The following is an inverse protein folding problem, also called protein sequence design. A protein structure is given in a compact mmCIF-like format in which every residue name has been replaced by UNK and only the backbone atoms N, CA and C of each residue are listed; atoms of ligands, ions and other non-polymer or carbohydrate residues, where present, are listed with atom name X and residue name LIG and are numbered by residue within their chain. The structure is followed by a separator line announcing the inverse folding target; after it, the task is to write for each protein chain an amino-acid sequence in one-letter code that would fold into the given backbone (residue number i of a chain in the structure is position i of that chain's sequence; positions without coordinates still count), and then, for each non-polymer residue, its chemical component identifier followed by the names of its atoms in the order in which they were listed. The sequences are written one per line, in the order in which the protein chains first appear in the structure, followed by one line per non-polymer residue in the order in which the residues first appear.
data_IF_115379306975
#
_entry.id   IF_115379306975
#
_cell.length_a   1.000
_cell.length_b   1.000
_cell.length_c   1.000
_cell.angle_alpha   90.00
_cell.angle_beta   90.00
_cell.angle_gamma   90.00
#
_symmetry.space_group_name_H-M   'P 1'
#
loop_
_entity.id
_entity.type
_entity.pdbx_description
1 polymer ?
#
# COMPACT_ATOMS: atom_id res chain seq x y z
N UNK A 1 -7.96 20.97 12.21
CA UNK A 1 -7.39 20.15 13.13
C UNK A 1 -8.47 18.55 12.62
N UNK A 2 -9.58 18.79 12.42
CA UNK A 2 -10.17 17.18 11.77
C UNK A 2 -9.53 16.86 10.70
N UNK A 3 -9.40 17.25 9.86
CA UNK A 3 -8.11 16.73 8.61
C UNK A 3 -6.98 16.23 8.95
N UNK A 4 -6.85 16.77 9.61
CA UNK A 4 -5.05 15.71 9.91
C UNK A 4 -5.26 14.88 11.15
N UNK A 5 -6.62 14.51 11.48
CA UNK A 5 -6.90 13.68 12.56
C UNK A 5 -6.97 12.52 11.16
N UNK A 6 -8.28 12.73 10.68
CA UNK A 6 -8.27 11.82 9.43
C UNK A 6 -7.19 11.57 8.66
N UNK A 7 -6.24 12.10 8.46
CA UNK A 7 -5.07 11.99 7.74
C UNK A 7 -3.99 10.79 8.67
N UNK A 8 -3.82 10.97 9.89
CA UNK A 8 -3.20 10.02 10.63
C UNK A 8 -4.01 8.93 10.62
N UNK A 9 -5.45 8.62 10.89
CA UNK A 9 -6.14 7.70 10.69
C UNK A 9 -5.72 6.80 9.67
N UNK A 10 -5.61 7.48 8.31
CA UNK A 10 -5.49 7.10 6.80
C UNK A 10 -4.17 6.55 6.69
N UNK A 11 -3.55 7.03 7.50
CA UNK A 11 -2.11 6.76 7.56
C UNK A 11 -2.24 5.09 7.84
N UNK A 12 -2.68 4.87 9.52
CA UNK A 12 -2.73 3.90 9.92
C UNK A 12 -3.11 2.52 9.81
N UNK A 13 -4.51 2.97 8.99
CA UNK A 13 -5.00 2.11 8.30
C UNK A 13 -4.57 1.98 6.48
N UNK A 14 -3.69 2.59 5.79
CA UNK A 14 -3.43 2.76 4.64
C UNK A 14 -2.09 1.22 5.11
N UNK A 15 -1.50 0.94 5.67
CA UNK A 15 -0.42 0.32 6.38
C UNK A 15 -0.52 -0.80 7.20
N UNK A 16 -2.17 -1.19 7.87
CA UNK A 16 -2.81 -1.77 8.67
C UNK A 16 -3.29 -3.31 7.45
N UNK A 17 -2.05 -3.75 7.01
CA UNK A 17 -2.24 -4.63 5.70
C UNK A 17 -2.11 -6.27 6.52
N UNK A 18 -3.06 -7.50 6.61
CA UNK A 18 -2.25 -8.21 7.41
C UNK A 18 -1.45 -9.28 6.37
N UNK A 19 -1.50 -9.02 5.45
CA UNK A 19 -0.57 -10.00 4.51
C UNK A 19 0.91 -9.35 4.04
N UNK A 20 1.46 -7.91 4.78
CA UNK A 20 2.71 -7.84 4.38
C UNK A 20 4.01 -8.96 5.29
N UNK A 21 3.68 -9.55 6.32
CA UNK A 21 4.67 -10.29 6.85
C UNK A 21 4.47 -11.61 6.37
N UNK A 22 3.47 -11.97 5.81
CA UNK A 22 3.23 -12.99 5.21
C UNK A 22 3.01 -13.31 3.70
N UNK A 23 3.30 -12.64 3.05
CA UNK A 23 2.71 -12.90 1.57
C UNK A 23 3.97 -13.79 0.92
N UNK A 24 5.20 -13.88 1.44
CA UNK A 24 6.22 -14.67 0.60
C UNK A 24 6.19 -16.20 1.41
N UNK A 25 5.94 -16.17 2.13
CA UNK A 25 5.29 -17.30 2.73
C UNK A 25 4.42 -18.00 2.26
N UNK A 26 3.04 -17.17 1.93
CA UNK A 26 2.59 -17.41 1.29
C UNK A 26 2.82 -18.33 -0.49
N UNK A 27 3.48 -17.88 -0.68
CA UNK A 27 3.86 -17.98 -2.11
C UNK A 27 4.89 -19.45 -2.04
N UNK A 28 5.79 -19.33 -1.28
CA UNK A 28 6.53 -20.64 -0.60
C UNK A 28 5.53 -21.58 -0.82
N UNK A 29 4.59 -21.88 0.23
CA UNK A 29 3.59 -23.12 0.71
C UNK A 29 2.89 -23.37 -0.83
N UNK A 30 2.58 -22.30 -1.86
CA UNK A 30 2.42 -22.71 -2.92
C UNK A 30 3.07 -23.07 -4.19
N UNK A 31 4.58 -23.32 -3.71
CA UNK A 31 5.35 -23.94 -4.57
C UNK A 31 6.27 -23.20 -5.33
N UNK A 32 6.48 -21.57 -5.26
CA UNK A 32 7.18 -20.86 -5.55
C UNK A 32 8.71 -20.87 -4.55
N UNK A 33 10.17 -20.69 -5.50
CA UNK A 33 10.70 -20.85 -4.81
C UNK A 33 11.42 -19.86 -4.05
N UNK A 34 11.89 -19.32 -3.17
CA UNK A 34 13.00 -18.23 -2.78
C UNK A 34 13.70 -17.68 -4.00
N UNK A 35 13.99 -18.34 -5.04
CA UNK A 35 14.60 -17.58 -6.31
C UNK A 35 13.42 -16.47 -7.15
N UNK A 36 12.25 -16.99 -6.90
CA UNK A 36 11.05 -17.05 -7.97
C UNK A 36 10.68 -15.28 -7.26
N UNK A 37 10.34 -15.85 -5.58
CA UNK A 37 10.46 -14.57 -4.49
C UNK A 37 11.41 -13.23 -5.26
N UNK A 38 12.25 -13.69 -5.02
CA UNK A 38 13.05 -12.57 -5.53
C UNK A 38 12.88 -11.69 -6.87
N UNK A 39 12.49 -12.39 -7.55
CA UNK A 39 12.03 -11.75 -8.95
C UNK A 39 10.54 -11.09 -8.71
N UNK A 40 9.62 -11.73 -8.09
CA UNK A 40 8.61 -10.71 -7.48
C UNK A 40 8.84 -9.56 -6.97
N UNK A 41 10.03 -9.33 -5.96
CA UNK A 41 10.46 -7.88 -5.53
C UNK A 41 11.04 -7.02 -6.96
N UNK A 42 11.91 -7.30 -7.81
CA UNK A 42 12.27 -7.07 -8.60
C UNK A 42 10.69 -6.64 -9.54
N UNK A 43 10.18 -7.33 -10.07
CA UNK A 43 9.13 -6.79 -10.82
C UNK A 43 8.10 -5.72 -9.79
N UNK A 44 7.82 -5.55 -8.73
CA UNK A 44 7.45 -4.48 -7.89
C UNK A 44 8.08 -3.55 -8.09
N UNK A 45 9.50 -3.20 -7.64
CA UNK A 45 10.60 -2.13 -7.68
C UNK A 45 10.34 -1.92 -9.14
N UNK A 46 10.86 -2.27 -10.20
CA UNK A 46 10.55 -2.02 -11.90
C UNK A 46 9.03 -1.13 -11.81
N UNK A 47 7.82 -1.92 -11.63
CA UNK A 47 6.67 -1.22 -11.42
C UNK A 47 6.34 -0.11 -11.34
N UNK A 48 6.91 0.21 -9.68
CA UNK A 48 6.65 1.50 -9.08
C UNK A 48 7.73 2.68 -9.87
N UNK A 49 8.79 2.32 -10.44
CA UNK A 49 9.86 2.89 -11.09
C UNK A 49 9.16 3.16 -12.54
N UNK A 50 8.29 2.18 -13.26
CA UNK A 50 7.75 2.61 -14.45
C UNK A 50 6.77 3.78 -14.66
N UNK A 51 6.11 3.30 -13.25
CA UNK A 51 4.47 4.15 -12.77
C UNK A 51 4.90 5.03 -12.17
N UNK A 52 6.38 5.74 -11.65
CA UNK A 52 6.05 7.00 -11.03
C UNK A 52 5.79 8.42 -11.93
N UNK A 53 6.31 8.47 -13.30
CA UNK A 53 6.04 9.63 -14.04
C UNK A 53 4.81 9.49 -14.41
N UNK A 54 4.19 8.54 -15.01
CA UNK A 54 2.36 8.38 -15.30
C UNK A 54 1.67 8.57 -14.17
N UNK A 55 1.71 8.60 -12.93
CA UNK A 55 1.00 8.11 -11.97
C UNK A 55 1.18 9.89 -11.53
N UNK A 56 2.36 10.68 -12.17
CA UNK A 56 2.37 11.84 -11.20
C UNK A 56 1.48 12.70 -12.23
N UNK A 57 2.01 12.31 -13.47
CA UNK A 57 0.99 13.65 -14.46
C UNK A 57 -0.66 13.14 -14.59
N UNK A 58 -0.88 12.07 -13.64
CA UNK A 58 -2.59 11.89 -13.28
C UNK A 58 -2.81 12.28 -12.10
N UNK A 59 -1.92 12.67 -11.04
CA UNK A 59 -1.96 13.20 -9.60
C UNK A 59 -1.99 14.79 -9.79
N UNK A 60 -1.35 15.41 -10.97
CA UNK A 60 -1.47 16.71 -11.30
C UNK A 60 -2.63 17.02 -11.80
N UNK A 61 -3.24 16.27 -12.63
CA UNK A 61 -4.38 16.73 -13.54
C UNK A 61 -5.32 16.33 -12.88
N UNK A 62 -5.84 15.33 -12.11
CA UNK A 62 -6.87 15.19 -11.20
C UNK A 62 -6.89 15.42 -10.19
N UNK A 63 -8.36 15.29 -9.08
CA UNK A 63 -8.52 15.37 -8.07
C UNK A 63 -7.42 14.44 -7.23
N UNK A 64 -6.63 15.46 -6.35
CA UNK A 64 -5.92 14.62 -5.40
C UNK A 64 -6.44 12.73 -4.86
N UNK A 65 -7.64 13.69 -3.76
CA UNK A 65 -8.78 12.70 -3.47
C UNK A 65 -8.99 11.33 -3.89
N UNK A 66 -9.19 11.31 -5.32
CA UNK A 66 -10.38 10.48 -6.30
C UNK A 66 -8.89 9.49 -6.82
N UNK A 67 -7.71 10.30 -6.84
CA UNK A 67 -6.11 9.12 -7.45
C UNK A 67 -5.72 8.65 -5.79
N UNK A 68 -5.74 9.16 -4.99
CA UNK A 68 -5.47 7.97 -3.70
C UNK A 68 -6.55 7.34 -2.83
N UNK A 69 -7.65 7.32 -3.28
CA UNK A 69 -8.84 6.31 -3.74
C UNK A 69 -8.62 5.66 -4.64
N UNK A 70 -7.96 5.97 -5.57
CA UNK A 70 -7.24 4.57 -6.86
C UNK A 70 -6.73 3.87 -6.79
N UNK A 71 -5.57 4.66 -6.05
CA UNK A 71 -4.65 3.74 -5.10
C UNK A 71 -4.82 2.70 -4.37
N UNK A 72 -5.44 2.95 -3.30
CA UNK A 72 -6.24 1.89 -2.46
C UNK A 72 -7.02 0.97 -3.13
N UNK A 73 -7.86 1.56 -3.73
CA UNK A 73 -8.70 0.31 -4.53
C UNK A 73 -7.85 -0.81 -5.62
N UNK A 74 -6.52 -0.44 -6.12
CA UNK A 74 -5.80 -0.95 -6.94
C UNK A 74 -4.92 -1.66 -5.74
N UNK A 75 -4.73 -1.35 -4.64
CA UNK A 75 -3.98 -2.10 -3.62
C UNK A 75 -4.80 -3.18 -3.12
N UNK A 76 -5.78 -3.21 -3.05
CA UNK A 76 -7.02 -4.33 -3.03
C UNK A 76 -7.14 -5.30 -3.83
N UNK A 77 -7.22 -4.62 -5.05
CA UNK A 77 -7.13 -5.29 -5.98
C UNK A 77 -5.59 -6.30 -6.69
N UNK A 78 -4.53 -5.49 -5.83
CA UNK A 78 -3.81 -6.43 -6.06
C UNK A 78 -3.35 -7.82 -5.47
N UNK A 79 -4.13 -7.48 -3.73
CA UNK A 79 -4.09 -9.01 -3.17
C UNK A 79 -5.61 -9.66 -3.52
N UNK A 80 -6.38 -9.43 -4.25
CA UNK A 80 -7.55 -10.23 -4.49
C UNK A 80 -6.81 -11.39 -5.17
N UNK A 81 -6.05 -10.61 -6.51
CA UNK A 81 -5.23 -11.19 -7.66
C UNK A 81 -4.53 -12.45 -6.98
N UNK A 82 -3.85 -12.79 -5.71
CA UNK A 82 -3.27 -13.69 -4.94
C UNK A 82 -3.66 -15.02 -4.37
N UNK A 83 -5.75 -14.34 -4.34
CA UNK A 83 -6.31 -15.59 -4.27
C UNK A 83 -6.71 -16.42 -4.78
N UNK A 84 -6.72 -16.38 -6.10
CA UNK A 84 -6.49 -17.87 -7.30
C UNK A 84 -4.91 -18.47 -7.51
N UNK A 85 -4.32 -19.87 -6.57
CA UNK A 85 -3.03 -19.69 -7.18
C UNK A 85 -3.28 -20.41 -8.31
N UNK A 86 -3.24 -19.30 -8.84
CA UNK A 86 -2.25 -19.25 -10.65
C UNK A 86 -0.66 -19.39 -10.68
N UNK A 87 0.03 -19.83 -9.56
CA UNK A 87 1.41 -20.00 -9.66
C UNK A 87 1.64 -18.29 -9.79
N UNK A 88 3.41 -18.50 -10.36
CA UNK A 88 4.20 -17.32 -10.66
C UNK A 88 3.06 -16.00 -11.54
N UNK A 89 2.34 -16.05 -12.22
CA UNK A 89 1.60 -15.21 -13.22
C UNK A 89 0.63 -14.52 -12.09
N UNK A 90 -0.38 -15.25 -11.08
CA UNK A 90 -0.98 -14.61 -10.10
C UNK A 90 -0.20 -13.85 -9.62
N UNK A 91 0.82 -14.24 -9.13
CA UNK A 91 1.37 -13.28 -7.87
C UNK A 91 2.17 -12.21 -8.51
N UNK A 92 3.22 -12.10 -9.34
CA UNK A 92 3.95 -11.55 -10.50
C UNK A 92 2.50 -10.09 -10.80
N UNK A 93 1.24 -10.86 -11.30
CA UNK A 93 0.44 -9.33 -11.68
C UNK A 93 -0.03 -8.83 -10.22
N UNK A 94 -0.42 -9.05 -9.26
CA UNK A 94 -1.02 -8.67 -8.10
C UNK A 94 0.97 -7.26 -7.46
N UNK A 95 1.86 -8.22 -7.72
CA UNK A 95 2.94 -6.91 -7.55
C UNK A 95 3.32 -6.16 -8.66
N UNK A 96 2.28 -6.19 -9.99
CA UNK A 96 2.51 -4.64 -10.29
C UNK A 96 1.61 -3.98 -10.13
N UNK A 97 0.52 -4.25 -9.73
CA UNK A 97 -0.86 -3.46 -9.45
C UNK A 97 -0.78 -2.98 -8.10
N UNK A 98 0.65 -3.87 -7.00
CA UNK A 98 0.62 -3.09 -6.05
C UNK A 98 1.99 -2.06 -6.40
N UNK A 99 2.98 -2.03 -6.85
CA UNK A 99 3.20 -1.38 -7.69
C UNK A 99 3.01 0.05 -8.42
N UNK A 100 1.68 -0.26 -8.97
CA UNK A 100 1.08 0.90 -9.52
C UNK A 100 0.21 1.59 -8.30
N UNK A 101 -0.30 0.98 -7.58
CA UNK A 101 -0.60 1.67 -5.93
C UNK A 101 0.40 2.97 -5.51
N UNK A 102 1.36 2.01 -5.16
CA UNK A 102 2.40 2.57 -4.46
C UNK A 102 2.81 4.10 -5.14
N UNK A 103 2.77 3.73 -6.57
CA UNK A 103 3.31 5.43 -7.33
C UNK A 103 2.15 5.92 -7.39
N UNK A 104 0.86 5.62 -7.60
CA UNK A 104 -0.34 6.97 -6.83
C UNK A 104 -0.57 7.30 -6.06
N UNK A 105 -0.24 6.55 -4.71
CA UNK A 105 -0.01 7.31 -3.46
C UNK A 105 0.82 7.92 -3.21
N UNK A 106 2.68 7.68 -3.85
CA UNK A 106 3.26 8.71 -2.94
C UNK A 106 3.15 10.07 -3.35
N UNK A 107 3.58 10.41 -4.50
CA UNK A 107 3.28 11.67 -4.65
C UNK A 107 2.55 12.89 -4.11
N UNK A 108 1.09 12.28 -4.39
CA UNK A 108 0.04 12.42 -4.69
C UNK A 108 -0.45 12.63 -2.79
N UNK A 109 -0.12 11.37 -1.82
CA UNK A 109 -0.10 11.63 -0.42
C UNK A 109 0.69 13.31 0.13
N UNK A 110 1.38 13.47 -0.35
CA UNK A 110 2.83 14.57 -0.04
C UNK A 110 1.98 15.77 -0.58
N UNK A 111 1.80 16.06 -1.67
CA UNK A 111 1.28 16.97 -2.37
C UNK A 111 -0.21 17.01 -1.85
N UNK A 112 -1.14 16.13 -1.50
CA UNK A 112 -1.99 16.87 -1.10
C UNK A 112 -2.01 17.50 0.57
N UNK A 113 -1.46 17.01 1.13
CA UNK A 113 -1.03 17.37 2.50
C UNK A 113 -0.45 18.80 2.66
N UNK A 114 0.35 18.84 1.46
CA UNK A 114 1.21 20.00 1.67
C UNK A 114 -0.08 21.48 1.02
N UNK A 115 -0.57 20.99 0.56
CA UNK A 115 -2.04 22.28 -0.19
C UNK A 115 -2.62 22.13 1.04
N UNK A 116 -3.50 21.30 1.96
CA UNK A 116 -3.78 21.25 2.54
C UNK A 116 -3.71 22.26 3.71
N UNK A 117 -2.61 22.03 4.13
CA UNK A 117 -1.34 23.01 5.31
C UNK A 117 -1.59 23.96 4.54
N UNK A 118 -1.43 24.56 3.29
CA UNK A 118 -1.29 25.79 2.49
C UNK A 118 -2.05 26.28 2.38
N UNK A 119 -3.50 25.91 2.07
CA UNK A 119 -5.47 26.64 2.39
C UNK A 119 -5.44 27.06 4.11
N UNK A 120 -4.73 25.90 5.01
CA UNK A 120 -5.07 26.54 6.31
C UNK A 120 -4.14 27.68 6.98
N UNK A 121 -2.98 27.94 6.16
CA UNK A 121 -1.95 28.96 6.62
C UNK A 121 -0.81 28.15 7.36
N UNK A 122 -0.64 26.97 7.69
CA UNK A 122 0.28 26.22 8.08
C UNK A 122 1.09 25.03 7.56
N UNK A 123 1.86 25.68 7.11
CA UNK A 123 2.76 25.18 5.66
C UNK A 123 3.87 24.76 6.73
N UNK A 124 4.04 25.71 7.48
CA UNK A 124 5.47 25.53 8.96
C UNK A 124 5.42 24.21 9.98
N UNK A 125 4.12 23.69 10.08
CA UNK A 125 4.03 22.02 10.59
C UNK A 125 3.96 21.04 9.91
N UNK A 126 4.45 21.15 8.44
CA UNK A 126 4.38 19.90 7.18
C UNK A 126 5.22 18.70 7.85
N UNK A 127 6.64 19.07 8.21
CA UNK A 127 7.46 18.32 8.80
C UNK A 127 7.12 17.48 9.91
N UNK A 128 6.37 18.06 10.88
CA UNK A 128 5.93 17.57 12.40
C UNK A 128 4.60 16.55 12.18
N UNK A 129 3.79 17.14 10.91
CA UNK A 129 2.36 16.51 10.91
C UNK A 129 2.79 15.35 9.98
N UNK A 130 4.05 15.16 8.71
CA UNK A 130 4.12 13.93 7.97
C UNK A 130 4.99 12.94 9.10
N UNK A 131 5.76 13.27 9.68
CA UNK A 131 6.70 12.54 10.94
C UNK A 131 5.49 11.73 11.29
N UNK A 132 4.70 12.72 12.01
CA UNK A 132 3.67 12.06 12.68
C UNK A 132 2.77 11.08 11.47
N UNK A 133 2.31 11.14 10.74
CA UNK A 133 1.66 10.54 10.38
C UNK A 133 2.01 8.98 9.76
N UNK A 134 4.03 9.23 9.41
CA UNK A 134 4.96 8.31 9.29
C UNK A 134 5.27 7.20 10.74
N UNK A 135 4.87 7.88 11.95
CA UNK A 135 4.60 6.78 13.41
C UNK A 135 3.35 6.35 13.33
N UNK A 136 2.39 6.98 12.48
CA UNK A 136 0.72 6.09 12.68
C UNK A 136 1.07 4.88 11.31
N UNK A 137 1.61 5.43 10.36
CA UNK A 137 1.82 4.01 9.32
C UNK A 137 2.89 2.67 9.86
N UNK A 138 3.97 3.05 10.50
CA UNK A 138 4.84 2.17 10.88
C UNK A 138 4.10 0.82 12.31
N UNK A 139 3.15 2.32 12.93
CA UNK A 139 2.08 1.46 14.06
C UNK A 139 0.80 0.45 13.25
N UNK A 140 0.50 1.03 12.20
CA UNK A 140 -0.20 0.13 11.94
C UNK A 140 0.36 -1.53 10.61
N UNK A 141 1.85 -1.25 10.28
CA UNK A 141 2.50 -2.56 10.17
C UNK A 141 2.86 -2.90 11.43
N UNK A 142 3.08 -2.81 12.50
CA UNK A 142 3.44 -3.51 13.59
C UNK A 142 2.84 -4.38 14.28
N UNK A 143 1.15 -3.52 13.96
CA UNK A 143 -0.42 -4.43 14.60
C UNK A 143 -0.88 -5.36 14.11
N UNK A 144 -0.47 -4.99 12.38
CA UNK A 144 -0.53 -6.07 11.56
C UNK A 144 0.00 -7.11 11.55
N UNK A 145 1.23 -7.18 11.79
CA UNK A 145 1.75 -8.27 11.94
C UNK A 145 1.40 -9.62 12.99
N UNK A 146 1.16 -9.15 14.52
CA UNK A 146 0.06 -10.71 15.10
C UNK A 146 -1.23 -10.33 15.03
N UNK A 147 -2.00 -9.22 14.16
CA UNK A 147 -3.19 -9.71 13.80
C UNK A 147 -3.36 -10.52 12.70
N UNK A 148 -2.49 -10.49 11.84
CA UNK A 148 -2.15 -11.62 10.62
C UNK A 148 -2.04 -12.97 11.19
N UNK A 149 -1.01 -12.81 11.95
CA UNK A 149 -0.64 -14.53 12.64
C UNK A 149 -1.77 -14.90 13.52
N UNK A 150 -2.80 -14.19 13.84
CA UNK A 150 -3.65 -14.76 14.76
C UNK A 150 -4.80 -15.15 13.38
N UNK A 151 -4.93 -14.36 12.72
CA UNK A 151 -5.78 -15.08 11.72
C UNK A 151 -5.68 -15.78 10.83
N UNK A 152 -4.08 -15.94 10.63
CA UNK A 152 -3.65 -17.43 9.89
C UNK A 152 -4.14 -18.79 10.32
N UNK A 153 -4.42 -18.55 11.52
CA UNK A 153 -4.82 -19.47 12.38
C UNK A 153 -6.59 -20.23 11.24
N UNK A 154 -7.56 -19.18 10.43
CA UNK A 154 -8.26 -19.59 9.87
C UNK A 154 -8.15 -19.84 7.97
N UNK A 155 -6.36 -20.22 7.57
CA UNK A 155 -6.46 -20.11 6.66
C UNK A 155 -5.73 -18.92 6.01
N UNK A 156 -5.00 -18.78 5.45
CA UNK A 156 -3.86 -17.72 4.39
C UNK A 156 -5.04 -17.04 2.99
N UNK A 157 -5.98 -17.62 3.46
CA UNK A 157 -7.60 -17.10 2.38
C UNK A 157 -7.81 -15.63 3.17
N UNK A 158 -7.82 -16.50 4.47
CA UNK A 158 -8.68 -15.11 5.57
C UNK A 158 -7.79 -14.19 5.62
N UNK A 159 -6.50 -14.04 5.95
CA UNK A 159 -5.41 -12.99 5.39
C UNK A 159 -5.53 -12.06 4.60
N UNK A 160 -5.53 -12.76 3.41
CA UNK A 160 -5.40 -12.21 1.71
C UNK A 160 -7.01 -11.11 1.88
N UNK A 161 -8.00 -11.56 1.79
CA UNK A 161 -9.26 -10.91 2.26
C UNK A 161 -9.34 -10.12 3.18
N UNK A 162 -8.58 -10.32 3.83
CA UNK A 162 -8.84 -9.45 5.16
C UNK A 162 -7.85 -7.93 4.93
N UNK A 163 -7.00 -8.13 3.83
CA UNK A 163 -6.05 -7.29 3.35
C UNK A 163 -6.51 -6.84 2.41
N UNK A 164 -7.79 -6.79 1.76
CA UNK A 164 -7.92 -6.24 0.21
C UNK A 164 -9.13 -5.15 0.61
#
# INVERSE_FOLDING_TARGET
MKTIRHYYASRFFSEFILVYPFYLLIFQERGLSVASSGWLMAIWSFSVMAFEIPAGMVSDKANRKHVLIAAVIVKALAFLLWIPNWGFISAASGFVLWGLSESLNSGTEEAWLYETLASEGSTEHYTRIRGKGQFFASMGIALAAPAGGWLSRYGMHAVLIASA
#
